data_IF_590871951104
#
_entry.id   IF_590871951104
#
_cell.length_a   1.000
_cell.length_b   1.000
_cell.length_c   1.000
_cell.angle_alpha   90.00
_cell.angle_beta   90.00
_cell.angle_gamma   90.00
#
_symmetry.space_group_name_H-M   'P 1'
#
loop_
_entity.id
_entity.type
_entity.pdbx_description
1 polymer ?
#
# COMPACT_ATOMS: atom_id res chain seq x y z
N UNK A 1 -10.12 7.82 -9.03
CA UNK A 1 -10.03 7.51 -8.15
C UNK A 1 -8.51 7.83 -8.34
N UNK A 2 -7.75 8.85 -7.91
CA UNK A 2 -6.53 9.50 -8.26
C UNK A 2 -5.25 8.97 -6.98
N UNK A 3 -4.16 8.44 -6.90
CA UNK A 3 -3.29 7.67 -6.41
C UNK A 3 -1.75 8.12 -6.52
N UNK A 4 -1.02 8.42 -5.98
CA UNK A 4 0.29 8.68 -6.72
C UNK A 4 1.23 7.49 -6.43
N UNK A 5 0.35 6.34 -5.23
CA UNK A 5 1.15 5.33 -5.09
C UNK A 5 0.49 4.11 -4.85
N UNK A 6 0.67 2.81 -5.86
CA UNK A 6 -0.24 1.97 -5.60
C UNK A 6 0.30 0.63 -5.29
N UNK A 7 0.07 -0.02 -4.42
CA UNK A 7 0.82 -0.97 -3.92
C UNK A 7 0.15 -2.31 -4.06
N UNK A 8 0.41 -3.45 -4.79
CA UNK A 8 -0.18 -4.21 -4.77
C UNK A 8 0.48 -5.62 -4.02
N UNK A 9 -0.22 -6.40 -3.21
CA UNK A 9 0.03 -7.25 -2.24
C UNK A 9 0.27 -6.56 -0.98
N UNK A 10 -0.43 -7.36 0.19
CA UNK A 10 -0.06 -6.78 2.09
C UNK A 10 0.85 -7.34 2.98
N UNK A 11 1.69 -8.15 2.03
CA UNK A 11 2.71 -8.88 2.89
C UNK A 11 3.15 -7.72 3.81
N UNK A 12 4.35 -8.37 4.47
CA UNK A 12 5.53 -7.94 5.23
C UNK A 12 6.55 -7.07 4.08
N UNK A 13 6.71 -7.22 2.93
CA UNK A 13 6.74 -5.98 2.04
C UNK A 13 6.14 -4.97 1.44
N UNK A 14 4.87 -5.85 1.56
CA UNK A 14 4.47 -4.85 0.31
C UNK A 14 3.58 -3.39 1.45
N UNK A 15 2.72 -4.13 2.62
CA UNK A 15 2.19 -3.21 3.74
C UNK A 15 3.35 -2.51 4.15
N UNK A 16 4.18 -2.68 4.15
CA UNK A 16 5.79 -1.56 4.98
C UNK A 16 5.89 -0.93 3.33
N UNK A 17 5.91 -1.17 2.66
CA UNK A 17 5.78 -0.28 1.37
C UNK A 17 4.86 0.93 0.93
N UNK A 18 3.76 0.55 1.52
CA UNK A 18 2.76 1.19 1.30
C UNK A 18 2.69 2.20 2.60
N UNK A 19 2.87 1.95 3.93
CA UNK A 19 2.95 2.80 4.84
C UNK A 19 3.82 3.80 4.76
N UNK A 20 5.24 3.39 4.15
CA UNK A 20 6.23 4.42 4.22
C UNK A 20 5.92 5.49 3.27
N UNK A 21 5.29 5.26 1.74
CA UNK A 21 4.92 5.82 1.07
C UNK A 21 3.51 7.09 1.95
N UNK A 22 2.99 6.59 2.96
CA UNK A 22 1.37 7.21 3.14
C UNK A 22 2.57 8.35 4.19
N UNK A 23 3.66 7.54 4.85
CA UNK A 23 4.60 8.70 5.40
C UNK A 23 5.15 10.10 5.64
N UNK A 24 5.62 9.49 3.69
CA UNK A 24 6.33 10.84 3.34
C UNK A 24 5.16 11.35 2.75
N UNK A 25 4.02 11.12 2.60
CA UNK A 25 3.23 11.92 2.12
C UNK A 25 2.08 11.56 1.25
N UNK A 26 2.61 10.68 0.35
CA UNK A 26 1.64 10.19 -0.89
C UNK A 26 0.31 9.69 -0.66
N UNK A 27 -0.59 9.96 -1.80
CA UNK A 27 -1.85 9.44 -1.39
C UNK A 27 -1.59 7.72 -1.62
N UNK A 28 -1.47 6.68 -1.21
CA UNK A 28 -1.10 5.54 -1.25
C UNK A 28 -2.52 4.38 -1.21
N UNK A 29 -2.43 3.36 -2.13
CA UNK A 29 -3.79 2.84 -2.20
C UNK A 29 -2.89 1.49 -1.66
N UNK A 30 -2.88 0.77 -0.96
CA UNK A 30 -2.78 -0.92 -0.78
C UNK A 30 -3.51 -2.09 -1.67
N UNK A 31 -3.61 -2.76 -2.71
CA UNK A 31 -4.54 -3.75 -2.58
C UNK A 31 -4.04 -5.30 -2.49
N UNK A 32 -4.27 -5.55 -1.61
CA UNK A 32 -4.34 -7.21 -1.13
C UNK A 32 -5.73 -8.02 -1.64
N UNK A 33 -5.58 -9.22 -2.68
CA UNK A 33 -6.17 -10.41 -2.83
C UNK A 33 -6.97 -11.06 -1.72
N UNK A 34 -6.52 -11.47 -0.70
CA UNK A 34 -6.77 -12.04 0.34
C UNK A 34 -7.36 -10.95 1.60
N UNK A 35 -8.30 -11.65 1.77
CA UNK A 35 -8.79 -10.70 3.00
C UNK A 35 -8.05 -10.51 4.63
N UNK A 36 -6.89 -11.59 4.46
CA UNK A 36 -6.47 -11.56 5.41
C UNK A 36 -4.99 -11.51 5.46
N UNK A 37 -4.50 -11.26 6.71
CA UNK A 37 -2.84 -10.91 7.05
C UNK A 37 -2.38 -12.16 7.83
#
# INVERSE_FOLDING_TARGET
MECDVAVLGGGPGGYTAAIRAAQLGAKTVCIEKEPEL
#
